data_IF_308557970833
#
_entry.id   IF_308557970833
#
_cell.length_a   1.000
_cell.length_b   1.000
_cell.length_c   1.000
_cell.angle_alpha   90.00
_cell.angle_beta   90.00
_cell.angle_gamma   90.00
#
_symmetry.space_group_name_H-M   'P 1'
#
loop_
_entity.id
_entity.type
_entity.pdbx_description
1 polymer ?
#
# COMPACT_ATOMS: atom_id res chain seq x y z
N UNK A 1 18.55 25.42 3.51
CA UNK A 1 18.41 25.27 1.87
C UNK A 1 18.60 24.40 1.29
N UNK A 2 17.01 23.02 1.02
CA UNK A 2 17.18 22.01 0.52
C UNK A 2 16.43 22.67 -1.08
N UNK A 3 16.86 22.35 -2.12
CA UNK A 3 15.95 22.79 -3.45
C UNK A 3 14.81 22.02 -3.79
N UNK A 4 13.78 23.25 -3.82
CA UNK A 4 12.65 22.91 -4.23
C UNK A 4 12.04 21.96 -5.23
N UNK A 5 12.79 21.45 -6.18
CA UNK A 5 12.50 20.62 -7.23
C UNK A 5 12.53 19.17 -6.66
N UNK A 6 13.34 17.95 -6.05
CA UNK A 6 12.97 17.00 -5.09
C UNK A 6 11.44 17.11 -4.76
N UNK A 7 10.93 17.45 -3.77
CA UNK A 7 9.92 17.51 -3.14
C UNK A 7 8.74 18.01 -3.89
N UNK A 8 8.56 18.31 -4.68
CA UNK A 8 7.61 19.02 -6.11
C UNK A 8 8.03 17.78 -7.11
N UNK A 9 8.69 17.11 -7.38
CA UNK A 9 8.37 15.92 -8.43
C UNK A 9 8.38 14.36 -7.77
N UNK A 10 8.05 14.50 -6.33
CA UNK A 10 7.63 13.83 -5.38
C UNK A 10 6.14 13.89 -4.61
N UNK A 11 5.54 14.89 -4.78
CA UNK A 11 4.28 15.54 -5.14
C UNK A 11 3.44 15.68 -6.17
N UNK A 12 4.30 15.67 -7.31
CA UNK A 12 3.67 15.62 -8.37
C UNK A 12 3.52 13.43 -8.85
N UNK A 13 4.29 12.97 -8.26
CA UNK A 13 3.62 11.57 -8.29
C UNK A 13 3.14 11.05 -7.54
N UNK A 14 2.70 11.63 -6.06
CA UNK A 14 1.63 11.87 -5.82
C UNK A 14 0.37 12.07 -6.30
N UNK A 15 0.51 13.00 -6.45
CA UNK A 15 -0.91 14.02 -7.42
C UNK A 15 -0.99 13.15 -9.07
N UNK A 16 -0.24 12.67 -9.44
CA UNK A 16 -0.46 11.56 -10.48
C UNK A 16 -1.05 10.53 -10.54
N UNK A 17 -0.76 9.85 -9.23
CA UNK A 17 -1.44 8.64 -8.28
C UNK A 17 -2.74 8.91 -8.18
N UNK A 18 -3.65 9.87 -7.75
CA UNK A 18 -4.50 10.61 -7.22
C UNK A 18 -4.58 10.44 -5.66
N UNK A 19 -3.58 10.28 -5.43
CA UNK A 19 -3.18 10.50 -3.54
C UNK A 19 -3.10 11.79 -3.21
N UNK A 20 -3.24 12.43 -4.20
CA UNK A 20 -3.17 14.09 -3.73
C UNK A 20 -4.20 15.19 -4.58
N UNK A 21 -4.64 15.61 -4.27
CA UNK A 21 -5.88 16.66 -4.97
C UNK A 21 -4.97 17.68 -5.48
N UNK A 22 -4.67 18.61 -6.31
CA UNK A 22 -3.86 19.92 -6.76
C UNK A 22 -5.13 20.71 -6.85
N UNK A 23 -5.36 21.65 -5.75
CA UNK A 23 -5.94 22.84 -5.66
C UNK A 23 -5.76 24.05 -6.75
N UNK A 24 -6.66 24.25 -7.34
CA UNK A 24 -6.46 25.72 -8.56
C UNK A 24 -5.53 26.73 -7.98
N UNK A 25 -5.08 26.83 -6.50
CA UNK A 25 -3.99 27.48 -5.90
C UNK A 25 -2.45 26.70 -5.89
N UNK A 26 -2.44 26.18 -6.16
CA UNK A 26 -1.48 25.21 -6.29
C UNK A 26 -1.01 24.60 -5.05
N UNK A 27 -1.99 24.71 -4.16
CA UNK A 27 -1.86 23.46 -2.79
C UNK A 27 -2.25 22.10 -2.88
N UNK A 28 -1.42 21.21 -3.01
CA UNK A 28 -1.54 19.89 -2.80
C UNK A 28 -2.66 19.02 -1.25
N UNK A 29 -3.30 18.76 -1.24
CA UNK A 29 -4.49 18.42 -0.54
C UNK A 29 -4.95 17.01 -0.93
N UNK A 30 -5.21 16.59 0.32
CA UNK A 30 -5.45 14.95 0.64
C UNK A 30 -6.84 14.91 -0.13
N UNK A 31 -7.00 13.93 -1.12
CA UNK A 31 -9.05 14.07 -1.32
C UNK A 31 -9.61 13.78 -0.14
N UNK A 32 -11.28 14.26 0.07
CA UNK A 32 -11.96 14.09 0.81
C UNK A 32 -12.39 12.46 0.56
N UNK A 33 -12.61 11.53 1.16
CA UNK A 33 -12.64 9.78 1.15
C UNK A 33 -14.39 10.05 0.82
N UNK A 34 -14.57 9.98 -0.21
CA UNK A 34 -16.35 9.72 0.52
C UNK A 34 -16.03 8.09 -0.15
N UNK A 35 -17.32 7.45 0.33
CA UNK A 35 -18.04 6.20 0.50
C UNK A 35 -17.57 5.25 -1.22
N UNK A 36 -18.23 6.34 -2.14
CA UNK A 36 -18.09 5.88 -3.31
C UNK A 36 -16.55 5.56 -4.05
N UNK A 37 -15.55 6.88 -3.43
CA UNK A 37 -14.27 6.52 -4.12
C UNK A 37 -13.67 5.39 -3.23
N UNK A 38 -13.92 5.14 -1.69
CA UNK A 38 -13.36 3.87 -1.17
C UNK A 38 -14.02 2.80 -1.81
N UNK A 39 -15.51 2.59 -2.34
CA UNK A 39 -15.81 1.25 -2.91
C UNK A 39 -15.35 1.29 -4.17
N UNK A 40 -14.62 2.33 -4.76
CA UNK A 40 -13.97 2.04 -6.39
C UNK A 40 -12.81 1.61 -6.09
N UNK A 41 -11.95 2.09 -5.57
CA UNK A 41 -10.80 1.57 -5.12
C UNK A 41 -11.03 -0.16 -4.46
N UNK A 42 -11.35 -0.19 -3.68
CA UNK A 42 -11.68 -1.49 -3.56
C UNK A 42 -12.02 -2.38 -4.69
N UNK A 43 -12.54 -2.53 -5.30
CA UNK A 43 -12.81 -3.19 -6.32
C UNK A 43 -11.78 -3.16 -7.30
N UNK A 44 -10.70 -2.16 -7.49
CA UNK A 44 -9.29 -2.40 -8.09
C UNK A 44 -8.27 -2.76 -7.78
N UNK A 45 -8.97 -2.90 -6.02
CA UNK A 45 -7.76 -3.71 -5.30
C UNK A 45 -8.45 -5.32 -5.44
N UNK A 46 -9.18 -5.58 -5.31
CA UNK A 46 -9.49 -7.02 -5.31
C UNK A 46 -9.61 -7.42 -7.18
N UNK A 47 -9.17 -6.72 -7.68
CA UNK A 47 -8.94 -7.39 -9.35
C UNK A 47 -7.32 -7.55 -9.55
N UNK A 48 -6.46 -6.57 -8.86
CA UNK A 48 -5.28 -7.37 -8.59
C UNK A 48 -4.69 -7.96 -7.33
N UNK A 49 -5.14 -7.78 -6.39
CA UNK A 49 -4.15 -8.45 -5.30
C UNK A 49 -5.00 -9.70 -5.16
N UNK A 50 -5.96 -10.55 -5.37
CA UNK A 50 -5.87 -11.44 -5.63
C UNK A 50 -5.04 -12.52 -6.54
N UNK A 51 -5.37 -11.48 -7.44
CA UNK A 51 -3.97 -12.65 -8.57
C UNK A 51 -2.53 -12.84 -8.70
N UNK A 52 -1.98 -11.37 -7.66
CA UNK A 52 -1.15 -11.32 -7.12
C UNK A 52 -0.45 -12.33 -6.27
N UNK A 53 -1.83 -12.55 -4.99
CA UNK A 53 -1.96 -13.44 -3.80
C UNK A 53 -1.58 -15.07 -4.44
N UNK A 54 -2.27 -15.02 -5.48
CA UNK A 54 -2.64 -16.49 -6.43
C UNK A 54 -1.41 -17.19 -6.85
N UNK A 55 -0.54 -15.83 -7.60
CA UNK A 55 0.72 -16.31 -7.81
C UNK A 55 1.69 -16.09 -6.72
N UNK A 56 1.21 -15.44 -6.39
CA UNK A 56 2.25 -15.74 -4.99
C UNK A 56 2.91 -16.60 -4.15
N UNK A 57 1.43 -16.84 -3.65
CA UNK A 57 1.87 -17.35 -2.09
C UNK A 57 2.28 -19.45 -2.58
N UNK A 58 2.37 -19.74 -3.87
CA UNK A 58 3.21 -20.99 -4.21
C UNK A 58 4.74 -20.94 -4.19
N UNK A 59 4.99 -19.89 -4.45
CA UNK A 59 6.28 -19.22 -4.70
C UNK A 59 7.14 -19.13 -3.56
N UNK A 60 6.58 -19.11 -1.83
CA UNK A 60 6.86 -18.13 -1.03
C UNK A 60 8.13 -19.15 -0.43
N UNK A 61 8.66 -18.75 -0.38
CA UNK A 61 9.93 -19.76 0.27
C UNK A 61 10.11 -20.27 1.88
N UNK A 62 10.48 -20.98 2.60
CA UNK A 62 10.27 -21.43 4.21
C UNK A 62 10.70 -20.52 4.50
N UNK A 63 11.77 -19.66 4.38
CA UNK A 63 11.81 -18.18 5.12
C UNK A 63 11.18 -17.31 5.53
N UNK A 64 10.45 -17.14 3.92
CA UNK A 64 9.63 -16.35 3.78
C UNK A 64 8.15 -16.62 4.78
N UNK A 65 7.87 -17.88 4.30
CA UNK A 65 6.74 -18.30 5.33
C UNK A 65 7.07 -17.80 6.70
N UNK A 66 7.96 -18.18 7.51
CA UNK A 66 8.46 -18.17 8.78
C UNK A 66 8.60 -16.59 9.23
N UNK A 67 9.48 -16.04 8.08
CA UNK A 67 8.81 -14.39 8.27
C UNK A 67 7.47 -13.88 8.85
N UNK A 68 6.64 -13.91 7.55
CA UNK A 68 4.87 -14.16 7.61
C UNK A 68 4.50 -14.58 8.79
N UNK A 69 4.97 -15.32 9.40
CA UNK A 69 4.31 -16.04 10.73
C UNK A 69 4.53 -15.52 11.96
N UNK A 70 5.81 -14.99 12.05
CA UNK A 70 6.40 -13.83 13.41
C UNK A 70 5.96 -11.85 12.86
N UNK A 71 5.20 -12.32 11.50
CA UNK A 71 4.75 -10.76 11.49
C UNK A 71 3.28 -11.07 11.99
N UNK A 72 2.76 -12.04 11.96
CA UNK A 72 1.24 -12.39 12.19
C UNK A 72 1.08 -12.38 13.92
N UNK A 73 2.20 -13.11 14.49
CA UNK A 73 2.22 -12.86 15.74
C UNK A 73 2.51 -11.80 16.12
N UNK A 74 3.81 -11.34 15.91
CA UNK A 74 3.49 -9.80 16.62
C UNK A 74 2.10 -8.67 16.36
N UNK A 75 1.46 -8.95 15.25
CA UNK A 75 0.23 -7.86 14.73
C UNK A 75 -0.56 -8.84 16.13
N UNK A 76 -0.38 -9.79 16.89
CA UNK A 76 -1.91 -10.21 17.62
C UNK A 76 -1.06 -10.02 18.96
N UNK A 77 0.28 -9.58 19.81
CA UNK A 77 0.66 -9.31 20.44
C UNK A 77 0.49 -7.32 20.68
N UNK A 78 0.56 -6.80 19.23
CA UNK A 78 0.35 -5.42 19.27
C UNK A 78 -0.99 -5.26 20.47
N UNK A 79 -2.22 -6.06 20.55
CA UNK A 79 -3.29 -5.98 21.40
C UNK A 79 -3.70 -4.75 21.18
N UNK A 80 -5.03 -4.02 21.69
CA UNK A 80 -6.30 -3.76 21.39
C UNK A 80 -5.83 -1.94 21.92
N UNK A 81 -4.40 -1.75 22.86
CA UNK A 81 -3.83 -0.58 23.06
C UNK A 81 -2.66 -0.15 22.37
N UNK A 82 -2.04 -1.02 21.30
CA UNK A 82 -0.90 -0.87 20.57
C UNK A 82 -1.12 0.26 20.08
N UNK A 83 0.24 0.57 19.08
CA UNK A 83 0.41 1.20 18.14
C UNK A 83 -0.58 1.22 17.04
N UNK A 84 -1.58 1.68 16.15
CA UNK A 84 -2.44 1.38 15.30
C UNK A 84 -1.48 1.60 13.95
N UNK A 85 -0.53 2.71 13.91
CA UNK A 85 0.24 2.69 13.08
C UNK A 85 1.55 1.27 12.74
N UNK A 86 1.97 0.57 13.71
CA UNK A 86 2.59 -0.46 13.62
C UNK A 86 2.09 -1.39 13.16
N UNK A 87 1.00 -1.92 13.46
CA UNK A 87 -0.67 -2.61 13.27
C UNK A 87 -0.39 -2.51 11.33
N UNK A 88 -1.09 -1.21 10.96
CA UNK A 88 -0.75 -0.69 9.66
C UNK A 88 0.24 -1.20 9.13
N UNK A 89 1.81 -1.05 9.46
CA UNK A 89 2.92 -0.90 8.83
C UNK A 89 3.29 -2.67 8.99
N UNK A 90 3.11 -3.37 9.54
CA UNK A 90 2.87 -5.10 9.70
C UNK A 90 1.65 -5.58 8.51
N UNK A 91 0.38 -5.39 8.50
CA UNK A 91 -0.06 -5.31 7.54
C UNK A 91 0.30 -5.12 6.16
N UNK A 92 0.72 -3.97 6.26
CA UNK A 92 1.32 -3.87 4.64
C UNK A 92 2.75 -4.88 4.15
N UNK A 93 3.32 -4.90 5.23
CA UNK A 93 4.93 -6.14 5.64
C UNK A 93 4.02 -7.47 5.09
N UNK A 94 2.85 -7.60 5.84
CA UNK A 94 2.61 -9.20 5.65
C UNK A 94 2.14 -9.34 3.80
N UNK A 95 1.11 -8.29 3.77
CA UNK A 95 0.70 -7.79 2.04
C UNK A 95 1.50 -7.98 1.08
N UNK A 96 2.74 -7.21 0.90
CA UNK A 96 3.78 -6.59 0.38
C UNK A 96 4.77 -8.67 0.31
N UNK A 97 5.14 -8.92 0.88
CA UNK A 97 5.74 -10.36 0.98
C UNK A 97 5.35 -10.90 0.00
N UNK A 98 3.44 -11.39 -0.12
CA UNK A 98 3.10 -12.40 -0.97
C UNK A 98 3.02 -11.80 -2.08
N UNK A 99 2.26 -10.20 -1.97
CA UNK A 99 2.71 -9.48 -3.55
C UNK A 99 4.07 -9.90 -4.83
N UNK A 100 5.13 -9.39 -3.91
CA UNK A 100 6.49 -9.36 -4.36
C UNK A 100 6.84 -11.17 -4.60
N UNK A 101 6.50 -12.05 -4.26
CA UNK A 101 6.70 -13.62 -4.57
C UNK A 101 6.04 -13.89 -5.63
N UNK A 102 5.08 -13.14 -6.31
CA UNK A 102 3.69 -13.33 -7.33
C UNK A 102 4.62 -12.91 -9.00
N UNK A 103 6.07 -12.32 -8.60
CA UNK A 103 7.07 -12.23 -9.95
C UNK A 103 6.87 -11.69 -10.69
N UNK A 104 5.79 -10.80 -10.88
CA UNK A 104 4.82 -9.93 -12.11
C UNK A 104 4.97 -8.63 -11.51
N UNK A 105 6.14 -7.65 -12.21
CA UNK A 105 6.38 -6.22 -11.61
C UNK A 105 5.25 -5.35 -12.14
N UNK A 106 4.21 -5.73 -12.70
CA UNK A 106 3.40 -5.01 -13.33
C UNK A 106 2.26 -5.10 -12.07
N UNK A 107 2.13 -6.34 -11.74
CA UNK A 107 1.23 -6.15 -10.77
C UNK A 107 1.85 -5.52 -9.26
N UNK A 108 2.85 -5.42 -8.87
CA UNK A 108 3.27 -5.07 -7.88
C UNK A 108 3.16 -3.39 -7.94
N UNK A 109 4.03 -2.98 -9.11
CA UNK A 109 3.46 -1.68 -9.29
C UNK A 109 1.96 -0.81 -8.97
N UNK A 110 1.05 -2.02 -9.68
CA UNK A 110 -0.43 -1.16 -9.91
C UNK A 110 -0.83 -1.23 -8.62
N UNK A 111 -0.57 -2.26 -7.85
CA UNK A 111 -0.78 -2.47 -6.07
C UNK A 111 -0.30 -1.46 -5.01
N UNK A 112 1.35 -1.07 -5.19
CA UNK A 112 1.42 -0.17 -4.91
C UNK A 112 0.77 1.24 -4.84
N UNK A 113 0.84 1.62 -6.60
CA UNK A 113 0.16 2.96 -6.87
C UNK A 113 -1.29 2.87 -5.74
N UNK A 114 -2.21 2.01 -6.02
CA UNK A 114 -3.55 1.53 -5.16
C UNK A 114 -3.24 1.69 -3.56
N UNK A 115 -2.61 1.32 -3.28
CA UNK A 115 -2.09 1.15 -1.60
C UNK A 115 -1.59 2.98 -1.22
N UNK A 116 -1.14 4.12 -2.29
CA UNK A 116 -0.94 5.10 -2.28
C UNK A 116 -1.76 5.95 -2.22
N UNK A 117 -3.29 5.42 -3.19
CA UNK A 117 -3.81 6.63 -2.53
C UNK A 117 -5.11 6.16 -1.52
N UNK A 118 -5.19 5.10 -0.56
CA UNK A 118 -4.79 5.15 0.81
C UNK A 118 -4.44 4.33 1.34
N UNK A 119 -4.29 4.96 2.38
CA UNK A 119 -3.22 4.11 3.70
C UNK A 119 -3.83 3.28 3.59
N UNK A 120 -2.77 1.96 4.85
CA UNK A 120 -3.91 0.31 5.09
C UNK A 120 -4.81 0.64 5.91
#
# INVERSE_FOLDING_TARGET
GTSNMPVREALRRLAAENALEISQNGSACVPVVTRARLDDLCRARLAVEGLAAELGAPRLTAAEIASLQRVTDDQQAIGRDGSIYELIAKNQQFHFTIYRASGSDVLFQLIETLWLRFGP
#
